data_IF_270131037553
#
_entry.id   IF_270131037553
#
_cell.length_a   1.000
_cell.length_b   1.000
_cell.length_c   1.000
_cell.angle_alpha   90.00
_cell.angle_beta   90.00
_cell.angle_gamma   90.00
#
_symmetry.space_group_name_H-M   'P 1'
#
loop_
_entity.id
_entity.type
_entity.pdbx_description
1 polymer ?
#
# COMPACT_ATOMS: atom_id res chain seq x y z
N UNK A 1 -19.85 -10.63 34.53
CA UNK A 1 -18.50 -10.41 34.59
C UNK A 1 -17.92 -9.16 32.52
N UNK A 2 -17.54 -8.39 32.55
CA UNK A 2 -17.38 -7.65 31.46
C UNK A 2 -16.38 -7.97 30.80
N UNK A 3 -16.53 -8.58 29.53
CA UNK A 3 -15.56 -8.83 28.35
C UNK A 3 -15.24 -7.84 27.87
N UNK A 4 -13.63 -7.65 28.10
CA UNK A 4 -12.85 -6.77 27.14
C UNK A 4 -12.64 -7.23 25.66
N UNK A 5 -11.96 -6.93 24.92
CA UNK A 5 -11.30 -6.88 23.93
C UNK A 5 -10.05 -6.10 24.06
N UNK A 6 -9.15 -7.20 23.86
CA UNK A 6 -7.81 -6.51 23.19
C UNK A 6 -7.16 -7.00 22.13
N UNK A 7 -6.38 -6.22 21.51
CA UNK A 7 -5.30 -6.12 20.05
C UNK A 7 -3.78 -6.61 20.17
N UNK A 8 -3.86 -7.63 20.16
CA UNK A 8 -2.35 -8.20 20.47
C UNK A 8 -1.31 -7.07 18.69
N UNK A 9 -0.62 -6.21 19.43
CA UNK A 9 -0.30 -5.30 18.28
C UNK A 9 1.37 -5.57 17.97
N UNK A 10 2.14 -6.98 19.07
CA UNK A 10 3.16 -7.16 19.37
C UNK A 10 3.42 -8.25 19.52
N UNK A 11 4.52 -9.10 19.34
CA UNK A 11 4.92 -10.36 20.18
C UNK A 11 6.48 -10.58 20.35
N UNK A 12 6.79 -11.27 21.57
CA UNK A 12 7.96 -11.67 21.64
C UNK A 12 8.19 -13.00 21.65
N UNK A 13 9.38 -13.69 21.19
CA UNK A 13 9.45 -13.51 19.71
C UNK A 13 8.49 -13.20 18.43
N UNK A 14 9.04 -12.38 17.82
CA UNK A 14 8.52 -12.22 16.61
C UNK A 14 8.42 -12.97 15.53
N UNK A 15 7.81 -14.35 16.08
CA UNK A 15 7.27 -15.54 15.11
C UNK A 15 5.83 -15.74 15.32
N UNK A 16 5.03 -16.58 15.16
CA UNK A 16 3.86 -17.26 15.99
C UNK A 16 3.51 -17.81 17.14
N UNK A 17 3.40 -17.45 17.76
CA UNK A 17 3.13 -18.09 19.50
C UNK A 17 1.81 -18.18 20.08
N UNK A 18 2.16 -19.05 20.23
CA UNK A 18 0.47 -19.73 21.15
C UNK A 18 0.55 -19.36 22.46
N UNK A 19 -0.76 -18.76 22.82
CA UNK A 19 -0.89 -18.53 23.95
C UNK A 19 -1.24 -19.43 24.97
N UNK A 20 0.00 -19.74 26.15
CA UNK A 20 -0.10 -20.46 27.38
C UNK A 20 -0.36 -19.66 28.38
N UNK A 21 -0.29 -20.91 29.70
CA UNK A 21 -0.44 -19.90 30.97
C UNK A 21 0.29 -19.08 31.52
N UNK A 22 2.11 -19.33 31.05
CA UNK A 22 2.92 -18.27 31.10
C UNK A 22 3.24 -17.49 30.53
N UNK A 23 2.08 -16.90 29.49
CA UNK A 23 2.37 -15.86 28.63
C UNK A 23 1.67 -14.50 29.54
N UNK A 24 3.13 -13.59 29.42
CA UNK A 24 2.87 -12.34 29.98
C UNK A 24 2.49 -11.13 29.12
N UNK A 25 1.16 -10.78 29.47
CA UNK A 25 0.40 -9.49 28.72
C UNK A 25 1.35 -8.23 29.36
N UNK A 26 2.07 -7.75 28.46
CA UNK A 26 2.20 -6.24 28.86
C UNK A 26 0.78 -5.34 28.09
N UNK A 27 0.08 -4.30 29.04
CA UNK A 27 -0.69 -3.52 28.80
C UNK A 27 0.06 -2.07 28.22
N UNK A 28 0.09 -1.84 26.41
CA UNK A 28 0.77 -0.61 26.28
C UNK A 28 -0.14 0.50 26.41
N UNK A 29 0.02 1.93 26.90
CA UNK A 29 -0.73 3.02 26.32
C UNK A 29 -1.24 2.70 25.05
N UNK A 30 -2.38 3.35 24.84
CA UNK A 30 -3.65 3.18 23.71
C UNK A 30 -2.47 4.25 22.47
N UNK A 31 -1.93 3.73 21.65
CA UNK A 31 -1.67 4.32 20.23
C UNK A 31 -2.76 4.10 19.91
N UNK A 32 -3.54 5.04 18.89
CA UNK A 32 -4.08 5.04 18.26
C UNK A 32 -4.92 3.72 18.25
N UNK A 33 -6.37 3.48 18.55
CA UNK A 33 -6.77 2.35 17.98
C UNK A 33 -7.09 1.86 16.75
N UNK A 34 -6.59 0.65 15.95
CA UNK A 34 -6.28 0.88 14.86
C UNK A 34 -8.18 0.45 14.21
N UNK A 35 -9.08 1.32 14.19
CA UNK A 35 -10.13 1.74 13.85
C UNK A 35 -10.90 0.39 12.77
N UNK A 36 -10.59 -1.33 13.54
CA UNK A 36 -11.30 -1.61 12.86
C UNK A 36 -12.78 -1.81 11.96
N UNK A 37 -13.39 -0.73 12.40
CA UNK A 37 -14.91 -0.14 11.78
C UNK A 37 -14.89 0.36 10.41
N UNK A 38 -13.96 0.65 9.79
CA UNK A 38 -13.95 0.86 8.55
C UNK A 38 -14.33 -0.07 7.54
N UNK A 39 -14.85 -0.25 6.69
CA UNK A 39 -15.69 -1.28 6.43
C UNK A 39 -15.03 -1.61 4.89
N UNK A 40 -14.21 -2.62 5.18
CA UNK A 40 -13.51 -3.35 4.65
C UNK A 40 -14.54 -3.29 2.83
N UNK A 41 -13.82 -2.48 1.78
CA UNK A 41 -14.13 -3.04 0.56
C UNK A 41 -14.00 -3.99 0.27
N UNK A 42 -14.82 -4.64 -0.43
CA UNK A 42 -14.57 -5.87 -1.24
C UNK A 42 -14.23 -5.98 -2.44
N UNK A 43 -14.23 -7.14 -3.37
CA UNK A 43 -14.66 -7.13 -4.80
C UNK A 43 -16.12 -7.06 -5.57
N UNK A 44 -17.03 -8.00 -4.34
CA UNK A 44 -18.11 -7.81 -4.28
C UNK A 44 -18.99 -6.65 -4.71
N UNK A 45 -18.61 -5.88 -4.08
CA UNK A 45 -18.67 -4.29 -4.34
C UNK A 45 -18.44 -3.32 -5.30
N UNK A 46 -17.57 -4.29 -6.19
CA UNK A 46 -17.22 -3.30 -7.15
C UNK A 46 -18.26 -4.01 -8.47
N UNK A 47 -19.25 -3.12 -8.78
CA UNK A 47 -20.35 -3.53 -10.37
C UNK A 47 -19.41 -2.92 -11.24
N UNK A 48 -19.48 -4.26 -12.56
CA UNK A 48 -19.32 -3.75 -14.08
C UNK A 48 -17.69 -3.81 -13.96
N UNK A 49 -16.60 -4.65 -12.88
CA UNK A 49 -15.59 -4.54 -13.20
C UNK A 49 -14.79 -6.08 -13.46
N UNK A 50 -15.39 -6.83 -13.45
CA UNK A 50 -14.80 -8.55 -13.28
C UNK A 50 -13.62 -8.69 -13.75
N UNK A 51 -13.57 -8.08 -15.48
CA UNK A 51 -12.04 -7.95 -16.14
C UNK A 51 -10.97 -7.54 -15.45
N UNK A 52 -11.29 -6.30 -14.77
CA UNK A 52 -10.35 -5.39 -13.89
C UNK A 52 -9.56 -6.00 -13.05
N UNK A 53 -10.85 -6.42 -12.13
CA UNK A 53 -10.21 -7.18 -11.04
C UNK A 53 -9.92 -8.61 -10.99
N UNK A 54 -9.77 -8.87 -11.73
CA UNK A 54 -9.55 -10.44 -12.17
C UNK A 54 -7.67 -10.20 -12.48
N UNK A 55 -7.57 -9.50 -13.46
CA UNK A 55 -6.43 -8.94 -13.56
C UNK A 55 -5.60 -8.07 -12.54
N UNK A 56 -6.27 -7.50 -11.47
CA UNK A 56 -5.45 -6.79 -10.71
C UNK A 56 -5.08 -8.29 -9.42
N UNK A 57 -6.34 -9.28 -9.45
CA UNK A 57 -5.75 -10.18 -8.37
C UNK A 57 -4.41 -11.11 -9.04
N UNK A 58 -4.64 -11.15 -10.22
CA UNK A 58 -3.45 -12.15 -10.83
C UNK A 58 -1.61 -11.49 -10.83
N UNK A 59 -1.96 -9.74 -10.69
CA UNK A 59 -0.74 -8.58 -10.68
C UNK A 59 -0.24 -8.66 -9.26
N UNK A 60 -1.37 -8.18 -8.49
CA UNK A 60 -1.25 -7.05 -7.27
C UNK A 60 -1.65 -8.45 -6.11
N UNK A 61 -2.66 -9.43 -5.74
CA UNK A 61 -3.28 -10.31 -5.18
C UNK A 61 -2.32 -10.91 -4.57
N UNK A 62 -2.05 -12.49 -6.01
CA UNK A 62 -1.17 -13.01 -5.70
C UNK A 62 -0.04 -13.09 -5.50
N UNK A 63 0.60 -12.29 -6.10
CA UNK A 63 2.01 -12.04 -6.02
C UNK A 63 2.15 -11.79 -4.05
N UNK A 64 1.10 -10.91 -3.62
CA UNK A 64 1.44 -10.51 -2.46
C UNK A 64 1.24 -11.66 -1.27
N UNK A 65 0.19 -12.68 -1.92
CA UNK A 65 -0.22 -13.97 -0.95
C UNK A 65 0.71 -15.10 -1.07
N UNK A 66 1.19 -15.11 -2.56
CA UNK A 66 1.85 -16.15 -2.84
C UNK A 66 3.37 -16.06 -3.51
N UNK A 67 4.46 -15.14 -2.57
CA UNK A 67 5.28 -14.43 -3.19
C UNK A 67 6.52 -15.57 -3.44
N UNK A 68 6.06 -16.88 -3.08
CA UNK A 68 6.86 -18.11 -3.45
C UNK A 68 6.70 -18.77 -4.35
N UNK A 69 5.63 -18.53 -5.44
CA UNK A 69 5.44 -19.45 -6.63
C UNK A 69 6.42 -18.10 -7.32
N UNK A 70 6.72 -16.82 -7.31
CA UNK A 70 6.85 -16.16 -8.49
C UNK A 70 8.77 -16.37 -7.85
N UNK A 71 9.10 -16.60 -6.92
CA UNK A 71 10.57 -17.30 -6.94
C UNK A 71 10.66 -18.54 -7.27
N UNK A 72 9.66 -19.33 -7.17
CA UNK A 72 10.09 -21.16 -7.83
C UNK A 72 9.93 -20.87 -9.22
N UNK A 73 9.24 -20.05 -9.94
CA UNK A 73 9.68 -19.64 -11.53
C UNK A 73 10.39 -18.86 -12.33
N UNK A 74 10.95 -18.51 -10.98
CA UNK A 74 12.09 -17.09 -11.78
C UNK A 74 11.83 -15.85 -12.38
N UNK A 75 10.53 -15.50 -12.13
CA UNK A 75 9.96 -14.06 -12.43
C UNK A 75 9.72 -13.36 -11.42
N UNK A 76 9.97 -12.11 -11.63
CA UNK A 76 9.95 -11.25 -10.19
C UNK A 76 8.59 -10.27 -10.21
N UNK A 77 7.64 -10.42 -9.66
CA UNK A 77 6.18 -10.00 -9.56
C UNK A 77 6.20 -8.36 -9.44
N UNK A 78 5.40 -7.78 -10.35
CA UNK A 78 4.73 -6.13 -10.51
C UNK A 78 5.45 -5.43 -9.42
N UNK A 79 6.12 -4.39 -9.68
CA UNK A 79 6.03 -3.63 -7.89
C UNK A 79 5.38 -2.84 -7.96
N UNK A 80 4.43 -1.87 -9.02
CA UNK A 80 3.39 -1.58 -9.45
C UNK A 80 2.50 -1.70 -10.15
N UNK A 81 1.85 -1.27 -10.15
CA UNK A 81 -0.12 -1.50 -11.79
C UNK A 81 -0.54 0.29 -11.78
N UNK A 82 -0.29 0.53 -12.97
CA UNK A 82 -1.27 1.74 -13.49
C UNK A 82 -2.39 1.52 -13.97
N UNK A 83 -3.32 2.16 -13.35
CA UNK A 83 -4.86 2.22 -12.99
C UNK A 83 -5.19 3.53 -14.24
N UNK A 84 -5.68 3.20 -15.13
CA UNK A 84 -5.85 4.54 -15.79
C UNK A 84 -7.29 4.28 -16.31
N UNK A 85 -7.90 5.33 -17.02
CA UNK A 85 -9.49 5.77 -17.24
C UNK A 85 -9.80 6.99 -16.55
N UNK A 86 -11.25 7.15 -17.44
CA UNK A 86 -11.94 8.22 -17.41
C UNK A 86 -12.31 8.52 -15.55
N UNK A 87 -12.68 9.92 -14.65
CA UNK A 87 -12.86 10.15 -13.79
C UNK A 87 -14.09 9.03 -13.06
N UNK A 88 -14.34 8.92 -12.18
CA UNK A 88 -15.55 8.40 -11.43
C UNK A 88 -15.72 6.55 -12.15
N UNK A 89 -14.76 5.70 -12.51
CA UNK A 89 -14.69 4.58 -12.96
C UNK A 89 -14.54 3.52 -11.96
N UNK A 90 -14.10 3.84 -11.10
CA UNK A 90 -14.08 3.27 -9.74
C UNK A 90 -12.63 2.97 -9.42
N UNK A 91 -11.52 3.82 -9.87
CA UNK A 91 -10.04 3.17 -9.73
C UNK A 91 -9.93 2.93 -8.40
N UNK A 92 -10.00 4.21 -7.38
CA UNK A 92 -9.43 4.62 -6.38
C UNK A 92 -10.29 3.26 -5.59
N UNK A 93 -11.43 3.04 -5.48
CA UNK A 93 -12.12 1.99 -4.71
C UNK A 93 -11.97 0.58 -5.23
N UNK A 94 -11.44 0.57 -6.50
CA UNK A 94 -10.74 -0.91 -6.68
C UNK A 94 -9.40 -1.28 -6.21
N UNK A 95 -8.90 -0.24 -5.69
CA UNK A 95 -7.15 -0.49 -4.77
C UNK A 95 -7.61 -0.59 -3.58
N UNK A 96 -8.60 0.18 -3.05
CA UNK A 96 -8.96 -0.16 -1.42
C UNK A 96 -9.57 -1.63 -1.36
N UNK A 97 -10.59 -2.35 -2.06
CA UNK A 97 -10.89 -3.59 -2.37
C UNK A 97 -9.60 -4.36 -2.13
N UNK A 98 -8.47 -4.18 -3.21
CA UNK A 98 -7.40 -5.02 -3.14
C UNK A 98 -7.13 -4.76 -1.50
N UNK A 99 -6.44 -3.85 -0.96
CA UNK A 99 -6.11 -4.03 0.09
C UNK A 99 -6.28 -4.58 1.31
N UNK A 100 -8.40 -4.54 1.07
CA UNK A 100 -8.94 -5.07 1.93
C UNK A 100 -8.66 -6.89 1.54
N UNK A 101 -8.59 -7.06 0.54
CA UNK A 101 -8.83 -8.64 0.07
C UNK A 101 -7.68 -9.00 0.73
N UNK A 102 -6.64 -8.27 0.35
CA UNK A 102 -4.84 -8.84 0.87
C UNK A 102 -4.43 -8.67 2.58
N UNK A 103 -5.17 -7.65 2.77
CA UNK A 103 -5.20 -7.46 4.49
C UNK A 103 -4.37 -6.64 4.23
N UNK A 104 -3.74 -6.23 3.51
CA UNK A 104 -2.43 -4.80 3.17
C UNK A 104 -3.33 -3.25 3.93
N UNK A 105 -2.30 -3.31 3.95
CA UNK A 105 -2.25 -1.70 5.08
C UNK A 105 -2.34 -0.82 3.64
N UNK A 106 -3.35 0.37 3.97
CA UNK A 106 -3.46 1.14 2.59
C UNK A 106 -3.25 2.45 3.07
N UNK A 107 -2.37 3.09 1.78
CA UNK A 107 -2.08 4.06 2.27
C UNK A 107 -2.60 5.23 0.61
N UNK A 108 -3.26 6.07 1.18
CA UNK A 108 -4.06 6.61 -0.16
C UNK A 108 -3.00 8.00 -0.12
N UNK A 109 -2.56 8.73 -1.39
CA UNK A 109 -1.91 9.90 -1.50
C UNK A 109 -2.12 10.46 -2.79
N UNK A 110 -2.60 12.19 -2.98
CA UNK A 110 -2.90 12.55 -3.91
C UNK A 110 -1.91 13.11 -4.48
N UNK A 111 -1.27 13.16 -5.48
CA UNK A 111 0.00 13.93 -6.44
C UNK A 111 -0.31 14.80 -5.87
N UNK A 112 -1.05 16.26 -6.41
CA UNK A 112 -0.57 17.38 -5.34
C UNK A 112 -0.46 18.02 -3.97
N UNK A 113 -0.17 16.52 -3.29
CA UNK A 113 -0.22 16.54 -1.81
C UNK A 113 1.38 16.27 -1.38
N UNK A 114 1.95 15.65 -2.28
CA UNK A 114 3.57 15.55 -2.39
C UNK A 114 4.17 16.72 -3.43
N UNK A 115 3.44 17.25 -3.84
CA UNK A 115 3.82 18.69 -4.34
C UNK A 115 3.98 19.82 -3.24
N UNK A 116 5.37 19.42 -2.75
CA UNK A 116 5.49 20.52 -1.60
C UNK A 116 6.46 21.93 -2.10
N UNK A 117 6.10 23.44 -1.11
CA UNK A 117 6.28 24.61 -1.47
C UNK A 117 7.85 24.77 -1.28
N UNK A 118 8.27 24.08 -1.14
CA UNK A 118 10.19 23.92 -0.58
C UNK A 118 10.86 23.01 -1.86
N UNK A 119 12.04 23.47 -1.79
CA UNK A 119 13.15 22.83 -2.87
C UNK A 119 13.34 21.19 -1.47
N UNK A 120 13.49 20.27 -1.89
CA UNK A 120 13.41 19.00 -1.38
C UNK A 120 12.29 18.10 -0.65
N UNK A 121 11.48 19.05 -0.40
CA UNK A 121 10.22 18.83 0.53
C UNK A 121 9.64 17.43 -0.18
N UNK A 122 9.36 17.44 -1.62
CA UNK A 122 8.43 16.57 -2.20
C UNK A 122 9.56 15.00 -2.24
N UNK A 123 10.53 15.25 -2.00
CA UNK A 123 11.68 13.94 -2.50
C UNK A 123 11.50 13.25 -0.90
N UNK A 124 11.25 14.48 0.23
CA UNK A 124 11.78 13.53 1.53
C UNK A 124 10.38 13.18 1.99
N UNK A 125 9.05 13.85 1.18
CA UNK A 125 7.52 13.33 1.44
C UNK A 125 7.34 11.77 0.90
N UNK A 126 7.82 11.72 -0.02
CA UNK A 126 7.69 10.44 -1.02
C UNK A 126 8.86 9.09 -0.17
N UNK A 127 9.84 9.36 0.26
CA UNK A 127 10.77 8.49 1.00
C UNK A 127 10.32 8.18 2.25
N UNK A 128 9.34 9.38 3.22
CA UNK A 128 8.75 8.97 4.10
C UNK A 128 7.34 8.00 3.91
N UNK A 129 7.16 7.96 2.98
CA UNK A 129 5.94 7.40 2.77
C UNK A 129 6.04 5.89 2.30
N UNK A 130 6.87 5.98 1.96
CA UNK A 130 7.93 4.38 1.69
C UNK A 130 8.32 3.66 2.82
N UNK A 131 8.87 4.59 3.21
CA UNK A 131 10.05 4.15 4.77
C UNK A 131 8.32 3.59 5.43
N UNK A 132 7.26 4.27 5.83
CA UNK A 132 6.55 3.74 6.52
C UNK A 132 5.64 2.19 5.92
N UNK A 133 5.38 2.45 4.49
CA UNK A 133 4.66 1.66 4.57
C UNK A 133 5.36 -0.02 4.00
N UNK A 134 6.98 0.31 4.12
CA UNK A 134 7.75 -0.90 4.34
C UNK A 134 7.99 -1.43 6.13
N UNK A 135 8.16 -0.75 7.24
CA UNK A 135 7.83 -0.53 8.44
C UNK A 135 6.09 -1.68 8.74
N UNK A 136 5.19 -1.25 7.87
CA UNK A 136 3.91 -1.86 8.02
C UNK A 136 4.00 -2.66 7.15
N UNK A 137 4.44 -3.72 6.33
CA UNK A 137 4.29 -4.38 5.44
C UNK A 137 3.70 -5.32 5.47
N UNK A 138 2.71 -5.76 5.09
CA UNK A 138 2.34 -5.56 3.46
C UNK A 138 1.88 -4.75 3.37
N UNK A 139 1.80 -4.07 2.23
CA UNK A 139 1.29 -2.54 2.56
C UNK A 139 1.30 -2.20 0.83
N UNK A 140 -0.14 -1.35 0.47
CA UNK A 140 -0.51 -0.89 -0.55
C UNK A 140 -0.26 0.61 -1.12
N UNK A 141 0.56 1.51 -1.50
CA UNK A 141 0.34 3.07 -1.65
C UNK A 141 -0.05 2.97 -2.86
N UNK A 142 -1.25 3.71 -2.92
CA UNK A 142 -2.19 4.13 -3.77
C UNK A 142 -2.13 5.76 -4.22
N UNK A 143 -1.28 6.29 -5.14
CA UNK A 143 -1.20 7.50 -5.59
C UNK A 143 -2.04 7.89 -6.98
N UNK A 144 -2.98 8.62 -6.36
CA UNK A 144 -4.28 9.36 -7.09
C UNK A 144 -3.17 10.42 -8.09
N UNK A 145 -3.88 11.14 -9.12
CA UNK A 145 -3.73 11.67 -10.08
C UNK A 145 -2.11 12.33 -10.27
N UNK A 146 -1.59 10.74 -10.42
CA UNK A 146 -0.18 10.49 -10.73
C UNK A 146 0.30 11.12 -11.71
N UNK A 147 -0.24 11.82 -12.83
CA UNK A 147 -0.55 12.94 -13.81
C UNK A 147 0.16 14.49 -13.37
N UNK A 148 -0.12 14.66 -12.50
CA UNK A 148 0.06 16.43 -11.66
C UNK A 148 1.49 16.10 -11.09
N UNK A 149 2.12 15.17 -10.70
CA UNK A 149 3.47 14.86 -10.55
C UNK A 149 4.61 13.75 -11.44
N UNK A 150 3.82 13.69 -12.96
CA UNK A 150 4.93 12.57 -13.71
C UNK A 150 3.77 12.58 -14.86
N UNK A 151 3.70 14.34 -15.59
CA UNK A 151 3.21 14.65 -16.86
C UNK A 151 3.58 14.47 -18.16
N UNK A 152 3.50 13.98 -19.14
CA UNK A 152 3.53 13.83 -20.30
C UNK A 152 5.45 13.98 -20.77
N UNK A 153 6.30 14.05 -21.27
CA UNK A 153 7.44 14.23 -21.45
C UNK A 153 7.51 14.98 -22.62
N UNK A 154 7.31 15.65 -23.36
CA UNK A 154 6.13 16.85 -23.97
C UNK A 154 6.12 17.81 -23.33
N UNK A 155 5.24 17.69 -22.31
CA UNK A 155 4.66 18.89 -21.19
C UNK A 155 6.18 19.18 -19.80
N UNK A 156 6.99 18.08 -19.89
CA UNK A 156 8.02 18.52 -18.94
C UNK A 156 8.86 19.47 -18.99
N UNK A 157 7.96 20.63 -18.54
CA UNK A 157 9.62 21.71 -18.55
C UNK A 157 10.23 22.21 -17.61
N UNK A 158 9.69 20.91 -15.92
CA UNK A 158 10.21 21.54 -14.61
C UNK A 158 11.34 20.55 -13.93
N UNK A 159 12.38 21.00 -13.65
CA UNK A 159 13.32 20.09 -13.15
C UNK A 159 12.58 19.40 -12.02
N UNK A 160 11.57 19.83 -11.28
CA UNK A 160 10.67 19.44 -9.83
C UNK A 160 10.54 17.96 -10.39
N UNK A 161 9.53 17.99 -11.31
CA UNK A 161 8.70 16.95 -11.79
C UNK A 161 9.85 15.39 -12.04
N UNK A 162 10.86 16.04 -12.89
CA UNK A 162 12.27 15.34 -12.90
C UNK A 162 12.48 13.88 -12.27
N UNK A 163 12.69 15.14 -10.97
CA UNK A 163 13.54 14.85 -9.75
C UNK A 163 12.36 13.69 -8.83
N UNK A 164 11.34 14.54 -8.62
CA UNK A 164 10.26 13.16 -7.87
C UNK A 164 10.30 12.14 -8.33
N UNK A 165 10.10 12.09 -10.25
CA UNK A 165 9.48 10.83 -11.02
C UNK A 165 10.94 9.85 -10.90
N UNK A 166 12.10 10.07 -10.95
CA UNK A 166 13.27 9.78 -10.45
C UNK A 166 13.60 9.34 -9.13
N UNK A 167 13.08 10.09 -8.56
CA UNK A 167 13.01 9.29 -6.59
C UNK A 167 11.86 8.05 -6.40
N UNK A 168 10.90 9.00 -7.27
CA UNK A 168 9.83 7.60 -6.90
C UNK A 168 10.35 6.18 -8.11
N UNK A 169 11.12 6.24 -8.98
CA UNK A 169 11.51 5.07 -9.45
C UNK A 169 12.49 4.30 -8.90
N UNK A 170 13.33 5.50 -8.38
CA UNK A 170 14.21 4.39 -7.49
C UNK A 170 14.45 3.70 -5.91
N UNK A 171 12.92 4.44 -5.43
CA UNK A 171 12.40 3.72 -4.79
C UNK A 171 11.61 2.83 -4.94
N UNK A 172 10.54 2.58 -5.97
CA UNK A 172 10.27 1.40 -6.56
C UNK A 172 11.06 0.07 -6.72
N UNK A 173 12.21 0.42 -7.27
CA UNK A 173 13.41 -0.46 -7.76
C UNK A 173 14.15 -1.03 -6.53
N UNK A 174 14.09 0.00 -5.52
CA UNK A 174 14.98 -0.40 -4.19
C UNK A 174 13.66 -1.24 -3.58
N UNK A 175 13.23 -1.46 -3.49
CA UNK A 175 11.71 -2.40 -2.91
C UNK A 175 11.98 -3.65 -3.09
N UNK A 176 12.43 -4.36 -2.33
CA UNK A 176 12.73 -6.07 -1.90
C UNK A 176 11.47 -7.16 -2.47
N UNK A 177 11.16 -7.35 -3.45
CA UNK A 177 10.11 -8.87 -2.83
C UNK A 177 10.70 -9.44 -1.56
N UNK A 178 10.16 -9.05 -0.78
CA UNK A 178 10.11 -10.48 0.46
C UNK A 178 9.33 -11.33 0.53
#
# INVERSE_FOLDING_TARGET
GSRVQFVITNTKPSKPVIVTENTVFKLGSMTKAIDTSIPRITYDELGGLKNEVQKIREMVELPMRHPELFDKIGVEAPKGVLLYGPPGTGKTLLAKAVAGETNANFTSISGPEIMGKHYGESEERIREIFTQAEENSPSIIFIDEIDSIAPKRDEVSGELEKRIVSQLLTLMDGMKSR
#
